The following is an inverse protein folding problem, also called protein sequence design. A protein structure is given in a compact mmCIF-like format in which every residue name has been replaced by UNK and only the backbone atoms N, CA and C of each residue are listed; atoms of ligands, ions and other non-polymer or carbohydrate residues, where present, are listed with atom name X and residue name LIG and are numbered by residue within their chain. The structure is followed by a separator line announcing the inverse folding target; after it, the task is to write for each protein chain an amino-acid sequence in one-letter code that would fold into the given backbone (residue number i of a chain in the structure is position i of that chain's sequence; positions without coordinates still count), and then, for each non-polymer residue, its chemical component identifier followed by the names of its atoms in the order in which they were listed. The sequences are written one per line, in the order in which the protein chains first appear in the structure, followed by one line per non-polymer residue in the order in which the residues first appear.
data_IF_351643489381
#
_entry.id   IF_351643489381
#
_cell.length_a   1.000
_cell.length_b   1.000
_cell.length_c   1.000
_cell.angle_alpha   90.00
_cell.angle_beta   90.00
_cell.angle_gamma   90.00
#
_symmetry.space_group_name_H-M   'P 1'
#
loop_
_entity.id
_entity.type
_entity.pdbx_description
1 polymer ?
#
# COMPACT_ATOMS: atom_id res chain seq x y z
N UNK A 1 15.95 -15.24 8.52
CA UNK A 1 15.08 -16.33 7.68
C UNK A 1 14.07 -16.01 6.88
N UNK A 2 14.46 -14.99 5.80
CA UNK A 2 13.59 -14.43 4.73
C UNK A 2 12.40 -14.17 5.39
N UNK A 3 11.90 -13.07 5.95
CA UNK A 3 10.75 -12.63 7.00
C UNK A 3 10.62 -11.45 6.35
N UNK A 4 11.47 -10.46 5.89
CA UNK A 4 11.53 -8.64 5.96
C UNK A 4 10.69 -8.37 4.82
N UNK A 5 9.56 -7.59 5.21
CA UNK A 5 9.46 -6.95 3.74
C UNK A 5 9.50 -5.51 3.83
N UNK A 6 9.95 -4.59 3.30
CA UNK A 6 10.49 -3.08 3.61
C UNK A 6 9.38 -2.29 2.77
N UNK A 7 8.31 -1.77 4.06
CA UNK A 7 7.69 -0.75 3.37
C UNK A 7 7.68 0.37 3.61
N UNK A 8 7.33 0.63 2.37
CA UNK A 8 7.87 2.46 2.06
C UNK A 8 6.98 3.24 1.59
N UNK A 9 7.33 5.02 2.24
CA UNK A 9 6.40 5.52 1.60
C UNK A 9 7.01 7.11 2.04
N UNK A 10 6.19 8.34 1.52
CA UNK A 10 6.62 9.70 0.81
C UNK A 10 6.85 10.20 2.35
N UNK A 11 6.43 9.98 3.15
CA UNK A 11 5.84 10.15 4.67
C UNK A 11 4.84 11.74 4.25
N UNK A 12 4.04 11.93 5.42
CA UNK A 12 2.86 12.99 5.16
C UNK A 12 2.55 13.40 6.44
N UNK A 13 2.88 13.03 7.21
CA UNK A 13 2.29 14.11 8.99
C UNK A 13 3.69 15.12 9.34
N UNK A 14 3.43 16.14 9.60
CA UNK A 14 4.07 17.29 10.00
C UNK A 14 4.66 16.97 11.00
N UNK A 15 3.35 16.75 12.15
CA UNK A 15 3.73 16.53 13.82
C UNK A 15 4.76 15.30 14.05
N UNK A 16 4.96 14.55 13.01
CA UNK A 16 5.75 13.23 13.20
C UNK A 16 7.24 13.83 12.72
N UNK A 17 7.27 14.59 11.64
CA UNK A 17 8.38 15.15 11.28
C UNK A 17 9.24 16.08 12.24
N UNK A 18 8.51 16.96 12.56
CA UNK A 18 8.92 18.10 13.75
C UNK A 18 9.41 16.98 15.41
N UNK A 19 8.49 15.97 15.56
CA UNK A 19 9.11 15.18 16.82
C UNK A 19 10.60 14.38 16.31
N UNK A 20 10.96 14.80 15.26
CA UNK A 20 12.31 13.94 15.10
C UNK A 20 13.22 14.84 14.37
N UNK A 21 12.60 16.67 14.67
CA UNK A 21 13.47 17.67 14.23
C UNK A 21 14.19 17.37 12.52
N UNK A 22 13.09 16.83 11.85
CA UNK A 22 12.95 16.62 10.39
C UNK A 22 12.17 17.40 10.18
N UNK A 23 12.54 18.34 8.63
CA UNK A 23 11.75 19.22 8.08
C UNK A 23 11.23 18.53 6.88
N UNK A 24 9.19 18.16 6.99
CA UNK A 24 8.48 17.96 5.96
C UNK A 24 8.81 18.84 4.94
N UNK A 25 9.10 17.81 3.34
CA UNK A 25 9.46 18.96 2.21
C UNK A 25 7.75 19.02 1.69
N UNK A 26 7.80 20.19 0.69
CA UNK A 26 6.89 19.95 -0.25
C UNK A 26 6.67 18.79 -0.98
N UNK A 27 5.44 18.37 -1.79
CA UNK A 27 5.46 16.78 -1.85
C UNK A 27 6.37 17.04 -2.97
N UNK A 28 6.35 17.45 -4.04
CA UNK A 28 7.23 17.28 -5.48
C UNK A 28 8.97 16.47 -4.88
N UNK A 29 9.63 17.28 -4.20
CA UNK A 29 11.03 16.49 -3.91
C UNK A 29 10.80 15.84 -3.34
N UNK A 30 10.26 15.75 -1.82
CA UNK A 30 9.64 14.63 -1.50
C UNK A 30 9.52 13.00 -2.03
N UNK A 31 8.72 13.33 -3.46
CA UNK A 31 8.12 12.09 -4.22
C UNK A 31 9.69 12.40 -5.11
N UNK A 32 10.60 13.04 -5.80
CA UNK A 32 11.96 12.97 -6.02
C UNK A 32 12.80 12.08 -5.26
N UNK A 33 13.04 12.75 -4.12
CA UNK A 33 13.98 11.85 -3.25
C UNK A 33 13.82 10.70 -2.66
N UNK A 34 12.25 9.67 -2.70
CA UNK A 34 12.10 8.76 -2.31
C UNK A 34 12.06 8.06 -3.54
N UNK A 35 11.87 8.30 -5.04
CA UNK A 35 12.80 7.30 -5.92
C UNK A 35 13.77 7.33 -5.99
N UNK A 36 14.88 8.30 -5.68
CA UNK A 36 16.23 8.22 -5.60
C UNK A 36 16.16 7.04 -4.32
N UNK A 37 15.87 7.09 -3.03
CA UNK A 37 15.99 6.39 -1.84
C UNK A 37 15.38 4.75 -2.42
N UNK A 38 14.96 4.48 -3.20
CA UNK A 38 14.19 3.36 -4.01
C UNK A 38 15.71 2.80 -4.54
N UNK A 39 16.04 3.46 -5.80
CA UNK A 39 16.86 3.01 -6.27
C UNK A 39 18.69 2.59 -5.41
N UNK A 40 19.13 3.21 -4.66
CA UNK A 40 20.00 3.23 -3.56
C UNK A 40 19.72 1.66 -2.39
N UNK A 41 18.08 1.43 -2.07
CA UNK A 41 18.15 0.92 -1.29
C UNK A 41 17.77 -0.15 -2.50
N UNK A 42 17.50 -0.68 -3.46
CA UNK A 42 17.77 -1.95 -4.28
C UNK A 42 19.13 -2.23 -4.30
N UNK A 43 20.16 -1.03 -4.88
CA UNK A 43 21.27 -1.61 -5.10
C UNK A 43 21.62 -2.16 -3.99
N UNK A 44 21.81 -1.54 -2.97
CA UNK A 44 22.62 -1.56 -1.44
C UNK A 44 22.19 -3.32 -0.72
N UNK A 45 20.87 -3.10 -1.17
CA UNK A 45 20.17 -4.60 -0.35
C UNK A 45 20.12 -5.63 -1.87
N UNK A 46 20.22 -5.71 -3.11
CA UNK A 46 20.31 -6.91 -3.74
C UNK A 46 22.00 -6.89 -4.23
N UNK A 47 22.87 -5.64 -4.42
CA UNK A 47 23.90 -6.18 -4.69
C UNK A 47 25.38 -5.72 -4.04
N UNK A 48 24.85 -5.08 -2.92
CA UNK A 48 25.71 -4.18 -1.53
C UNK A 48 26.43 -3.64 -1.83
N UNK A 49 26.27 -2.60 -2.49
CA UNK A 49 27.32 -1.47 -3.07
C UNK A 49 26.72 -0.55 -3.58
N UNK A 50 26.62 0.74 -3.97
CA UNK A 50 25.78 1.99 -4.52
C UNK A 50 26.77 2.70 -4.83
N UNK A 51 26.95 3.32 -6.41
CA UNK A 51 27.57 4.50 -6.64
C UNK A 51 26.37 5.09 -6.96
N UNK A 52 26.27 6.63 -6.50
CA UNK A 52 24.41 7.33 -6.91
C UNK A 52 24.81 8.70 -6.61
N UNK A 53 24.42 9.16 -7.50
CA UNK A 53 24.58 10.94 -7.60
C UNK A 53 23.81 11.75 -7.92
N UNK A 54 22.81 11.65 -7.33
CA UNK A 54 20.96 11.92 -7.02
C UNK A 54 21.15 13.72 -6.86
N UNK A 55 20.41 14.28 -6.80
CA UNK A 55 19.61 15.93 -5.74
C UNK A 55 19.80 15.75 -4.85
N UNK A 56 19.42 14.73 -4.58
CA UNK A 56 18.68 13.98 -2.95
C UNK A 56 19.81 13.34 -2.06
N UNK A 57 20.30 12.29 -2.54
CA UNK A 57 21.26 11.59 -2.49
C UNK A 57 22.69 11.09 -3.13
N UNK A 58 23.91 11.71 -2.85
CA UNK A 58 25.04 11.10 -3.09
C UNK A 58 26.17 10.04 -2.15
N UNK A 59 26.02 8.83 -2.83
CA UNK A 59 25.90 7.76 -2.22
C UNK A 59 27.64 7.31 -2.90
N UNK A 60 29.03 6.78 -2.22
CA UNK A 60 29.77 5.84 -3.00
C UNK A 60 29.91 5.08 -1.85
N UNK A 61 29.44 3.88 -1.78
CA UNK A 61 29.73 2.52 -1.09
C UNK A 61 30.35 1.21 -2.15
N UNK A 62 31.30 0.76 -1.99
CA UNK A 62 31.62 -0.11 -2.50
C UNK A 62 31.55 -1.77 -2.36
N UNK A 63 31.31 -1.70 -0.64
CA UNK A 63 30.75 -2.91 -0.39
C UNK A 63 30.15 -2.54 0.99
N UNK A 64 28.94 -2.83 1.00
CA UNK A 64 28.30 -3.04 2.43
C UNK A 64 28.78 -3.47 3.86
N UNK A 65 29.74 -4.48 3.65
CA UNK A 65 29.85 -5.04 4.10
C UNK A 65 28.87 -6.58 5.02
N UNK A 66 27.64 -6.32 5.10
CA UNK A 66 26.38 -7.20 5.66
C UNK A 66 25.50 -7.13 4.50
N UNK A 67 24.95 -8.45 4.22
CA UNK A 67 24.65 -8.82 3.19
C UNK A 67 22.81 -9.49 4.10
N UNK A 68 21.67 -8.85 3.88
CA UNK A 68 20.54 -9.59 3.68
C UNK A 68 20.64 -11.49 3.26
N UNK A 69 19.98 -11.79 4.63
CA UNK A 69 19.62 -13.62 4.03
C UNK A 69 18.60 -13.65 2.87
N UNK A 70 17.85 -12.40 2.36
CA UNK A 70 17.19 -12.63 1.59
C UNK A 70 17.87 -12.70 0.57
N UNK A 71 17.52 -13.10 -0.84
CA UNK A 71 17.84 -12.99 -1.89
C UNK A 71 18.17 -11.25 -2.70
N UNK A 72 16.44 -11.63 -2.05
CA UNK A 72 15.50 -10.27 -2.48
C UNK A 72 15.21 -9.97 -1.56
N UNK A 73 15.04 -8.60 -1.02
CA UNK A 73 13.57 -7.93 -0.32
C UNK A 73 12.93 -7.41 -0.26
N UNK A 74 11.51 -7.87 -0.70
CA UNK A 74 10.54 -7.42 -1.17
C UNK A 74 10.16 -5.69 -0.54
N UNK A 75 9.60 -4.80 -1.86
CA UNK A 75 9.59 -3.88 -1.49
C UNK A 75 7.69 -3.45 -1.94
N UNK A 76 7.45 -3.02 -0.44
CA UNK A 76 5.81 -2.62 -0.58
C UNK A 76 6.06 -1.13 -0.42
N UNK A 77 5.00 -0.92 -1.45
CA UNK A 77 5.31 0.58 -1.81
C UNK A 77 3.17 0.85 -1.53
N UNK A 78 3.50 1.92 -1.33
CA UNK A 78 2.03 2.83 -1.02
C UNK A 78 1.71 3.97 -1.27
N UNK A 79 0.43 4.69 -1.96
CA UNK A 79 0.55 5.64 -2.50
C UNK A 79 -0.49 5.83 -3.55
N UNK A 80 -1.36 7.58 -3.32
CA UNK A 80 -2.20 7.85 -4.39
C UNK A 80 -1.78 8.20 -5.16
N UNK A 81 -0.81 9.65 -5.29
CA UNK A 81 -0.51 10.30 -6.32
C UNK A 81 0.11 9.58 -7.48
N UNK A 82 -0.16 10.00 -9.07
CA UNK A 82 0.40 8.58 -10.57
C UNK A 82 1.60 8.84 -9.88
N UNK A 83 2.71 9.76 -9.99
CA UNK A 83 3.97 9.87 -9.51
C UNK A 83 5.06 8.93 -8.38
N UNK A 84 3.86 8.62 -7.48
CA UNK A 84 4.22 7.69 -5.99
C UNK A 84 3.75 5.99 -6.57
N UNK A 85 2.72 6.47 -7.78
CA UNK A 85 2.31 5.10 -8.32
C UNK A 85 2.67 4.18 -9.16
N UNK A 86 3.65 5.34 -10.05
CA UNK A 86 5.01 5.27 -11.08
C UNK A 86 5.82 4.95 -10.67
N UNK A 87 6.41 5.38 -9.55
CA UNK A 87 7.81 4.83 -9.18
C UNK A 87 7.50 3.05 -8.29
N UNK A 88 5.90 3.43 -7.89
CA UNK A 88 5.79 1.60 -7.24
C UNK A 88 5.92 0.74 -8.34
N UNK A 89 4.99 1.21 -9.37
CA UNK A 89 5.57 -0.19 -10.63
C UNK A 89 6.60 -0.02 -11.37
N UNK A 90 7.71 0.95 -10.87
CA UNK A 90 8.88 0.89 -11.57
C UNK A 90 9.82 -0.23 -10.32
N UNK A 91 9.43 0.20 -9.52
CA UNK A 91 10.22 -0.87 -7.85
C UNK A 91 9.73 -1.76 -7.15
N UNK A 92 8.12 -1.67 -6.74
CA UNK A 92 7.78 -2.40 -5.78
C UNK A 92 7.64 -4.05 -6.27
N UNK A 93 7.73 -4.31 -5.19
CA UNK A 93 7.19 -5.88 -5.46
C UNK A 93 5.93 -6.61 -5.04
N UNK A 94 5.52 -5.46 -4.09
CA UNK A 94 4.55 -5.32 -3.55
C UNK A 94 3.48 -3.86 -3.78
N UNK A 95 2.39 -3.31 -4.56
CA UNK A 95 1.67 -2.22 -4.55
C UNK A 95 0.69 -2.34 -3.44
N UNK A 96 0.87 -1.09 -2.03
CA UNK A 96 -0.40 -1.15 -1.42
C UNK A 96 -1.89 -0.42 -1.67
N UNK A 97 -2.72 -0.52 -2.16
CA UNK A 97 -3.91 0.07 -1.76
C UNK A 97 -4.33 0.92 -0.88
N UNK A 98 -4.38 2.23 -0.39
CA UNK A 98 -5.07 2.43 0.82
C UNK A 98 -5.95 3.76 0.27
N UNK A 99 -7.20 3.57 1.02
CA UNK A 99 -8.28 4.69 1.01
C UNK A 99 -7.77 6.04 1.64
N UNK A 100 -7.45 6.29 2.86
CA UNK A 100 -7.30 6.89 3.23
C UNK A 100 -5.75 7.80 2.73
N UNK A 101 -6.09 9.03 2.75
CA UNK A 101 -5.25 10.12 2.04
C UNK A 101 -5.18 11.50 3.58
N UNK A 102 -3.77 12.16 3.25
CA UNK A 102 -3.96 12.61 4.44
C UNK A 102 -3.62 14.14 3.68
N UNK A 103 -4.10 15.06 5.09
CA UNK A 103 -3.80 16.79 4.72
C UNK A 103 -2.51 16.92 5.37
N UNK A 104 -1.86 18.60 4.90
CA UNK A 104 -0.65 18.39 5.50
C UNK A 104 -0.60 18.07 7.19
N UNK A 105 -1.18 18.81 7.61
CA UNK A 105 -1.70 18.45 9.13
C UNK A 105 -1.42 16.95 9.48
N UNK A 106 -1.75 16.02 8.67
CA UNK A 106 -1.66 14.62 8.98
C UNK A 106 -3.29 14.36 9.02
N UNK A 107 -4.23 15.31 8.90
CA UNK A 107 -5.47 14.65 9.38
C UNK A 107 -5.99 13.85 8.32
N UNK A 108 -6.27 13.42 8.35
CA UNK A 108 -7.01 11.73 7.68
C UNK A 108 -8.20 12.47 6.47
N UNK A 109 -8.56 11.96 5.24
CA UNK A 109 -9.79 11.84 4.39
C UNK A 109 -9.92 10.98 3.72
N UNK A 110 -10.92 10.92 3.48
CA UNK A 110 -11.05 9.13 2.42
C UNK A 110 -11.32 9.45 1.15
N UNK A 111 -10.82 10.47 0.54
CA UNK A 111 -10.43 10.68 -0.48
C UNK A 111 -9.92 9.88 -2.00
N UNK A 112 -9.59 8.59 -1.47
CA UNK A 112 -8.94 7.65 -2.01
C UNK A 112 -9.87 6.12 -1.94
N UNK A 113 -10.95 6.02 -1.20
CA UNK A 113 -12.44 5.37 -0.76
C UNK A 113 -13.05 4.72 -2.53
N UNK A 114 -13.05 5.66 -3.23
CA UNK A 114 -13.78 5.41 -4.29
C UNK A 114 -13.50 4.61 -5.39
N UNK A 115 -13.93 3.68 -6.11
CA UNK A 115 -13.35 2.63 -7.19
C UNK A 115 -13.18 2.98 -8.41
N UNK A 116 -13.36 4.50 -8.38
CA UNK A 116 -13.19 5.00 -9.75
C UNK A 116 -11.59 5.75 -9.41
N UNK A 117 -11.47 6.59 -8.66
CA UNK A 117 -9.67 6.75 -8.05
C UNK A 117 -8.88 5.29 -7.27
N UNK A 118 -9.04 4.39 -7.30
CA UNK A 118 -8.86 2.82 -7.15
C UNK A 118 -8.35 2.59 -8.97
N UNK A 119 -9.22 2.63 -9.47
CA UNK A 119 -9.26 1.94 -10.96
C UNK A 119 -7.96 2.79 -11.75
N UNK A 120 -8.29 4.01 -11.56
CA UNK A 120 -6.91 5.14 -12.03
C UNK A 120 -5.86 4.82 -11.35
N UNK A 121 -5.93 4.55 -10.39
CA UNK A 121 -4.52 4.12 -9.66
C UNK A 121 -3.92 2.74 -10.34
N UNK A 122 -5.07 1.88 -10.58
CA UNK A 122 -4.29 0.55 -10.91
C UNK A 122 -3.86 0.38 -12.35
N UNK A 123 -4.54 1.52 -13.25
CA UNK A 123 -4.01 1.63 -14.51
C UNK A 123 -2.49 2.71 -14.48
N UNK A 124 -2.12 3.25 -13.51
CA UNK A 124 -0.95 3.95 -13.57
C UNK A 124 -0.19 3.13 -13.31
N UNK A 125 -0.57 2.18 -12.27
CA UNK A 125 0.47 1.33 -11.86
C UNK A 125 0.74 0.08 -12.84
N UNK A 126 0.05 -0.21 -13.80
CA UNK A 126 0.09 -1.60 -14.67
C UNK A 126 0.91 -0.72 -15.88
N UNK A 127 0.34 1.01 -16.29
CA UNK A 127 0.81 1.66 -17.10
C UNK A 127 2.70 1.73 -16.83
N UNK A 128 3.29 1.82 -15.43
CA UNK A 128 4.02 2.24 -15.40
C UNK A 128 4.98 1.06 -15.08
N UNK A 129 4.72 -0.29 -14.72
CA UNK A 129 5.28 -1.40 -14.38
C UNK A 129 5.51 -2.41 -15.66
N UNK A 130 4.60 -1.85 -16.78
CA UNK A 130 5.38 -2.35 -17.64
C UNK A 130 5.38 -4.35 -18.29
N UNK A 131 6.39 -4.60 -17.78
CA UNK A 131 6.20 -6.12 -18.38
C UNK A 131 6.33 -6.57 -16.80
N UNK A 132 6.79 -5.83 -16.28
CA UNK A 132 6.75 -6.27 -14.14
C UNK A 132 5.54 -6.47 -14.05
N UNK A 133 4.31 -6.04 -14.46
CA UNK A 133 2.91 -6.26 -14.22
C UNK A 133 2.88 -7.36 -13.31
N UNK A 134 2.46 -8.28 -14.36
CA UNK A 134 2.55 -9.64 -13.50
C UNK A 134 3.15 -10.26 -12.11
N UNK A 135 4.36 -9.20 -12.05
CA UNK A 135 5.22 -9.43 -10.39
C UNK A 135 4.75 -8.90 -9.24
N UNK A 136 4.19 -8.36 -9.71
CA UNK A 136 3.43 -6.56 -8.56
C UNK A 136 2.24 -7.52 -8.01
N UNK A 137 2.67 -7.99 -6.67
CA UNK A 137 1.09 -8.19 -5.79
C UNK A 137 0.59 -7.17 -5.59
N UNK A 138 -0.47 -6.91 -5.77
CA UNK A 138 -1.51 -5.70 -5.84
C UNK A 138 -2.29 -6.21 -3.80
N UNK A 139 -2.06 -5.12 -2.99
CA UNK A 139 -2.04 -5.34 -1.82
C UNK A 139 -3.31 -4.01 -1.12
N UNK A 140 -4.67 -4.45 -0.20
CA UNK A 140 -5.22 -3.39 -0.07
C UNK A 140 -5.23 -3.48 1.35
N UNK A 141 -5.07 -2.13 2.35
CA UNK A 141 -5.13 -1.95 3.63
C UNK A 141 -6.44 -1.72 3.84
N UNK A 142 -7.07 -2.85 4.55
CA UNK A 142 -8.59 -2.77 5.21
C UNK A 142 -8.63 -2.08 6.05
N UNK A 143 -9.28 -1.12 6.16
CA UNK A 143 -9.59 -0.12 7.43
C UNK A 143 -11.16 -0.56 8.27
N UNK A 144 -12.14 -1.29 7.94
CA UNK A 144 -12.94 -2.00 8.14
C UNK A 144 -13.32 -3.20 7.56
N UNK A 145 -13.43 -4.71 8.81
CA UNK A 145 -13.27 -5.96 8.73
C UNK A 145 -14.97 -6.12 9.52
N UNK A 146 -15.88 -6.33 9.18
CA UNK A 146 -16.91 -7.02 10.29
C UNK A 146 -17.96 -8.18 9.39
N UNK A 147 -17.37 -9.51 9.80
CA UNK A 147 -18.02 -10.54 9.21
C UNK A 147 -19.10 -10.87 10.01
N UNK A 148 -20.45 -11.05 9.01
CA UNK A 148 -21.74 -11.42 9.65
C UNK A 148 -22.78 -10.22 9.86
N UNK A 149 -24.22 -10.68 10.41
CA UNK A 149 -24.87 -9.64 10.33
C UNK A 149 -25.35 -8.43 11.35
N UNK A 150 -24.34 -8.86 12.68
CA UNK A 150 -24.43 -7.93 13.61
C UNK A 150 -23.11 -7.17 13.86
N UNK A 151 -22.30 -7.93 13.12
CA UNK A 151 -21.00 -6.98 13.20
C UNK A 151 -21.07 -6.16 11.65
N UNK A 152 -21.44 -6.20 11.16
CA UNK A 152 -21.88 -5.45 9.98
C UNK A 152 -23.03 -4.08 10.46
N UNK A 153 -24.07 -4.68 11.09
CA UNK A 153 -24.62 -3.57 11.89
C UNK A 153 -24.06 -2.37 12.72
N UNK A 154 -23.67 -3.04 13.64
CA UNK A 154 -22.79 -2.59 14.68
C UNK A 154 -21.43 -1.43 13.79
N UNK A 155 -20.69 -1.98 12.88
CA UNK A 155 -20.10 -1.48 12.04
C UNK A 155 -20.50 0.01 10.58
N UNK A 156 -22.12 -0.48 10.50
CA UNK A 156 -22.52 0.50 10.12
C UNK A 156 -23.21 1.52 10.80
N UNK A 157 -23.17 1.40 11.74
CA UNK A 157 -24.07 2.32 12.49
C UNK A 157 -22.95 3.11 13.35
N UNK A 158 -21.62 3.14 12.53
CA UNK A 158 -20.27 4.08 13.10
C UNK A 158 -20.37 5.45 12.32
N UNK A 159 -20.50 6.78 12.79
CA UNK A 159 -20.07 7.88 11.79
C UNK A 159 -18.92 7.19 10.72
N UNK A 160 -17.65 6.61 10.84
CA UNK A 160 -16.97 6.49 10.56
C UNK A 160 -17.18 5.63 9.05
N UNK A 161 -18.19 5.12 8.81
CA UNK A 161 -18.35 4.23 7.99
C UNK A 161 -19.90 5.15 7.42
N UNK A 162 -20.63 5.63 7.98
CA UNK A 162 -22.19 6.38 7.24
C UNK A 162 -21.53 7.71 6.40
N UNK A 163 -19.58 7.91 6.36
CA UNK A 163 -19.31 8.47 5.57
C UNK A 163 -19.31 8.37 4.20
N UNK A 164 -19.03 7.10 4.15
CA UNK A 164 -18.37 6.02 3.63
C UNK A 164 -19.83 4.92 2.61
N UNK A 165 -20.89 5.26 3.02
CA UNK A 165 -22.05 4.59 2.35
C UNK A 165 -22.63 4.33 1.01
N UNK A 166 -22.06 5.50 0.19
CA UNK A 166 -22.23 5.46 -0.99
C UNK A 166 -20.87 4.59 -1.82
N UNK A 167 -19.78 4.10 -1.11
CA UNK A 167 -18.82 3.39 -1.71
C UNK A 167 -18.21 2.39 -0.83
N UNK A 168 -19.50 1.85 -0.13
CA UNK A 168 -18.66 0.77 0.78
C UNK A 168 -18.95 -0.57 -0.26
N UNK A 169 -19.48 -0.83 -0.85
CA UNK A 169 -19.66 -1.93 -1.70
C UNK A 169 -18.94 -2.53 -2.74
N UNK A 170 -18.05 -1.46 -3.28
CA UNK A 170 -17.12 -1.27 -4.65
C UNK A 170 -15.48 -1.05 -3.77
N UNK A 171 -15.33 -0.35 -2.75
CA UNK A 171 -13.75 -0.31 -2.26
C UNK A 171 -13.68 -1.51 -1.45
N UNK A 172 -12.28 -1.48 -1.59
CA UNK A 172 -11.30 -2.54 -1.12
C UNK A 172 -11.39 -2.43 0.40
N UNK A 173 -11.55 -1.65 1.07
CA UNK A 173 -10.89 -0.86 2.06
C UNK A 173 -12.20 -1.15 3.12
N UNK A 174 -13.10 -1.64 2.71
CA UNK A 174 -14.11 -2.26 3.94
C UNK A 174 -14.60 -4.03 3.59
N UNK A 175 -14.71 -4.51 4.35
CA UNK A 175 -14.76 -5.51 4.16
C UNK A 175 -16.17 -5.92 5.34
N UNK A 176 -17.35 -5.86 4.83
CA UNK A 176 -18.37 -5.39 5.80
C UNK A 176 -19.52 -6.56 5.45
N UNK A 177 -20.43 -7.55 6.04
CA UNK A 177 -21.09 -8.47 5.78
C UNK A 177 -21.51 -9.90 5.41
N UNK A 178 -22.40 -10.77 5.35
CA UNK A 178 -22.45 -11.95 5.19
C UNK A 178 -21.10 -12.48 4.81
N UNK A 179 -20.24 -14.02 5.21
CA UNK A 179 -19.43 -14.26 4.50
C UNK A 179 -19.90 -14.30 3.46
N UNK A 180 -20.38 -14.74 2.63
CA UNK A 180 -20.92 -15.01 1.71
C UNK A 180 -20.63 -13.86 0.19
N UNK A 181 -21.25 -12.16 0.89
CA UNK A 181 -21.06 -11.03 0.56
C UNK A 181 -19.24 -10.63 0.34
N UNK A 182 -18.70 -10.98 1.23
CA UNK A 182 -17.18 -10.63 1.47
C UNK A 182 -16.47 -11.25 0.55
N UNK A 183 -16.35 -12.47 0.25
CA UNK A 183 -16.22 -13.89 -0.64
C UNK A 183 -16.56 -13.36 -1.63
N UNK A 184 -17.38 -13.27 -1.80
CA UNK A 184 -17.90 -12.35 -3.80
C UNK A 184 -16.90 -11.17 -3.76
N UNK A 185 -17.43 -10.27 -2.93
CA UNK A 185 -16.48 -9.01 -2.83
C UNK A 185 -14.69 -9.42 -3.57
N UNK A 186 -14.62 -9.94 -2.72
CA UNK A 186 -12.88 -10.54 -2.71
C UNK A 186 -13.03 -11.05 -4.29
N UNK A 187 -13.02 -11.75 -4.67
CA UNK A 187 -12.72 -12.56 -6.17
C UNK A 187 -13.39 -11.72 -6.93
N UNK A 188 -14.20 -10.96 -6.60
CA UNK A 188 -14.87 -9.65 -7.79
C UNK A 188 -13.40 -8.89 -7.83
N UNK A 189 -12.64 -8.14 -6.80
CA UNK A 189 -11.66 -7.17 -6.70
C UNK A 189 -10.52 -7.96 -7.39
N UNK A 190 -10.32 -9.04 -6.92
CA UNK A 190 -9.27 -10.17 -7.28
C UNK A 190 -9.14 -9.98 -8.87
N UNK A 191 -10.43 -10.18 -9.28
CA UNK A 191 -10.27 -10.64 -11.26
C UNK A 191 -10.34 -9.32 -11.97
N UNK A 192 -11.30 -8.27 -11.39
CA UNK A 192 -11.34 -6.96 -11.58
C UNK A 192 -10.35 -5.90 -11.46
N UNK A 193 -9.29 -6.05 -10.70
CA UNK A 193 -8.28 -5.03 -10.01
C UNK A 193 -6.84 -6.04 -9.65
N UNK A 194 -6.74 -7.29 -9.80
CA UNK A 194 -5.56 -8.29 -9.83
C UNK A 194 -5.32 -8.10 -8.27
N UNK A 195 -6.20 -7.69 -6.74
CA UNK A 195 -6.13 -7.44 -5.60
C UNK A 195 -6.04 -8.83 -5.08
N UNK A 196 -4.82 -9.64 -4.71
CA UNK A 196 -4.88 -10.65 -4.30
C UNK A 196 -4.32 -10.51 -2.87
N UNK A 197 -3.83 -10.06 -2.33
CA UNK A 197 -3.55 -9.49 -1.12
C UNK A 197 -4.49 -8.07 -0.33
N UNK A 198 -5.06 -9.01 1.32
CA UNK A 198 -5.99 -8.12 2.16
C UNK A 198 -5.26 -8.14 3.09
N UNK A 199 -4.74 -7.09 3.94
CA UNK A 199 -4.19 -6.71 5.40
C UNK A 199 -5.23 -6.27 6.20
N UNK A 200 -5.52 -7.36 6.93
CA UNK A 200 -6.57 -6.84 7.96
C UNK A 200 -6.56 -7.20 9.47
N UNK A 201 -6.68 -5.70 10.46
CA UNK A 201 -6.36 -5.68 11.40
C UNK A 201 -7.26 -6.79 12.64
N UNK A 202 -8.04 -7.35 12.04
CA UNK A 202 -8.89 -7.84 13.39
C UNK A 202 -8.76 -9.43 12.27
N UNK A 203 -7.74 -10.46 13.36
CA UNK A 203 -7.30 -11.73 12.55
C UNK A 203 -8.65 -12.58 12.89
N UNK A 204 -9.23 -12.53 14.04
CA UNK A 204 -9.89 -13.38 14.86
C UNK A 204 -11.43 -13.76 14.06
N UNK A 205 -11.76 -11.80 13.95
CA UNK A 205 -12.87 -12.24 13.63
C UNK A 205 -13.10 -12.11 11.63
N UNK A 206 -11.89 -12.13 11.24
CA UNK A 206 -12.18 -12.28 9.78
C UNK A 206 -11.24 -13.83 9.38
N UNK A 207 -11.09 -14.94 10.41
CA UNK A 207 -10.98 -16.42 9.78
C UNK A 207 -11.64 -17.07 9.83
N UNK A 208 -12.92 -16.16 9.55
CA UNK A 208 -13.90 -17.45 8.67
C UNK A 208 -13.57 -17.22 7.03
N UNK A 209 -13.46 -16.16 7.18
CA UNK A 209 -13.30 -15.69 5.39
C UNK A 209 -11.99 -15.92 4.95
N UNK A 210 -10.58 -16.12 5.37
CA UNK A 210 -9.63 -16.88 5.44
C UNK A 210 -9.66 -18.21 5.25
N UNK A 211 -10.40 -18.92 6.11
CA UNK A 211 -10.84 -20.65 6.06
C UNK A 211 -11.56 -20.92 4.41
N UNK A 212 -12.25 -19.99 4.24
CA UNK A 212 -13.00 -20.12 3.03
C UNK A 212 -12.49 -19.70 1.71
N UNK A 213 -11.29 -19.13 1.56
CA UNK A 213 -10.51 -19.01 0.88
C UNK A 213 -8.95 -19.32 0.67
N UNK A 214 -8.96 -20.33 1.92
CA UNK A 214 -7.53 -20.81 1.62
C UNK A 214 -7.32 -22.16 0.95
N UNK A 215 -6.31 -21.89 -0.34
CA UNK A 215 -5.80 -22.76 -0.73
C UNK A 215 -6.42 -22.47 -2.82
N UNK A 216 -7.67 -21.33 -2.54
CA UNK A 216 -7.95 -21.02 -4.01
C UNK A 216 -7.71 -19.66 -4.31
#
# INVERSE_FOLDING_TARGET
QGRLVLGMGTGYAQVEHDAIGMRLRAPGPRVTRFGESLQVLRELCDIGSCIFDGDHHQIDISELGIRPVQQRIPFLIGGHGRRVVSLAGQHADIFQFTGLTHAADGTPSGGGFGIEQIRERAAWLTEAAGNRNDVIERSALVQVAAVGAAAHAEAMATERLAHYADVIDDTPFILSGSLEQIIDKIERLRRDLLISHFVVRDAEGFAPVVAALAGK
#
